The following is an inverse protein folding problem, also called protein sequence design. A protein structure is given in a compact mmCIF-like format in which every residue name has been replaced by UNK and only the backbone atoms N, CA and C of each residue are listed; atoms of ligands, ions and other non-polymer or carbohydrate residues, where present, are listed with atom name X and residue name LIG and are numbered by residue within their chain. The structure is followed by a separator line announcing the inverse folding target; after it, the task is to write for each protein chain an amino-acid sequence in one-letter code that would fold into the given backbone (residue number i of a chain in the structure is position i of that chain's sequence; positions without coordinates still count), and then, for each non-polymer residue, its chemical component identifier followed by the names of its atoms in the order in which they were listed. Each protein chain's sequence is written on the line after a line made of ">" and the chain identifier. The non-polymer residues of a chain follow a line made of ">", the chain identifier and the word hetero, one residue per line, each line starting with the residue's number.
data_IF_265135988349
#
_entry.id   IF_265135988349
#
_cell.length_a   1.000
_cell.length_b   1.000
_cell.length_c   1.000
_cell.angle_alpha   90.00
_cell.angle_beta   90.00
_cell.angle_gamma   90.00
#
_symmetry.space_group_name_H-M   'P 1'
#
loop_
_entity.id
_entity.type
_entity.pdbx_description
1 polymer ?
#
# COMPACT_ATOMS: atom_id res chain seq x y z
N UNK A 1 82.70 -15.88 18.64
CA UNK A 1 82.81 -16.96 19.72
C UNK A 1 82.02 -18.15 19.46
N UNK A 2 82.83 -19.27 19.60
CA UNK A 2 82.06 -20.69 20.05
C UNK A 2 81.18 -21.41 18.70
N UNK A 3 81.51 -22.53 17.77
CA UNK A 3 80.84 -23.00 17.21
C UNK A 3 81.32 -24.26 17.69
N UNK A 4 80.38 -25.52 17.82
CA UNK A 4 79.91 -26.79 17.67
C UNK A 4 78.63 -26.76 17.14
N UNK A 5 78.45 -27.54 15.39
CA UNK A 5 78.72 -28.23 14.36
C UNK A 5 79.26 -29.66 14.97
N UNK A 6 78.79 -30.65 14.79
CA UNK A 6 78.88 -32.21 13.88
C UNK A 6 77.77 -32.94 13.48
N UNK A 7 77.96 -33.06 12.04
CA UNK A 7 78.69 -34.03 11.41
C UNK A 7 77.63 -35.16 10.89
N UNK A 8 77.58 -35.21 9.95
CA UNK A 8 77.99 -35.41 8.51
C UNK A 8 77.10 -36.78 7.87
N UNK A 9 77.14 -37.34 6.82
CA UNK A 9 78.38 -36.92 5.75
C UNK A 9 77.34 -37.38 4.13
N UNK A 10 77.44 -36.73 3.58
CA UNK A 10 78.02 -37.47 1.66
C UNK A 10 77.42 -38.73 1.43
N UNK A 11 76.88 -38.41 0.09
CA UNK A 11 77.71 -38.61 -0.98
C UNK A 11 76.80 -38.39 -2.73
N UNK A 12 76.89 -37.69 -3.05
CA UNK A 12 76.54 -37.68 -4.48
C UNK A 12 76.44 -38.91 -5.47
N UNK A 13 76.90 -39.00 -6.86
CA UNK A 13 76.08 -38.22 -7.81
C UNK A 13 75.19 -38.84 -8.75
N UNK A 14 75.06 -38.59 -9.96
CA UNK A 14 75.11 -38.71 -11.57
C UNK A 14 74.06 -40.05 -12.09
N UNK A 15 73.57 -39.43 -13.33
CA UNK A 15 73.39 -40.25 -14.74
C UNK A 15 71.71 -40.63 -14.96
N UNK A 16 71.16 -40.37 -15.82
CA UNK A 16 71.13 -40.43 -16.51
C UNK A 16 70.92 -41.49 -17.51
N UNK A 17 69.53 -42.08 -18.28
CA UNK A 17 68.81 -43.16 -18.96
C UNK A 17 67.46 -42.95 -18.96
N UNK A 18 66.48 -42.83 -19.71
CA UNK A 18 65.95 -43.18 -21.30
C UNK A 18 65.08 -44.45 -20.66
N UNK A 19 63.91 -44.41 -21.14
CA UNK A 19 62.96 -45.13 -21.98
C UNK A 19 62.40 -46.17 -21.49
N UNK A 20 61.26 -46.63 -21.84
CA UNK A 20 60.43 -47.70 -22.06
C UNK A 20 59.66 -48.52 -20.79
N UNK A 21 58.27 -47.80 -20.91
CA UNK A 21 57.07 -49.62 -21.11
C UNK A 21 56.89 -49.99 -19.85
N UNK A 22 55.60 -50.13 -19.64
CA UNK A 22 54.50 -51.23 -19.16
C UNK A 22 54.02 -50.61 -18.14
N UNK A 23 52.86 -51.27 -18.01
CA UNK A 23 51.38 -50.87 -17.33
C UNK A 23 50.97 -51.02 -15.78
N UNK A 24 50.92 -49.83 -14.93
CA UNK A 24 50.50 -50.53 -13.47
C UNK A 24 49.59 -49.47 -13.04
N UNK A 25 47.98 -50.03 -12.75
CA UNK A 25 47.15 -48.72 -11.57
C UNK A 25 47.39 -47.87 -10.80
N UNK A 26 47.77 -47.25 -10.48
CA UNK A 26 48.08 -46.44 -9.11
C UNK A 26 47.16 -45.35 -9.08
N UNK A 27 46.24 -45.53 -8.21
CA UNK A 27 45.08 -44.73 -7.49
C UNK A 27 45.64 -43.64 -7.22
N UNK A 28 44.93 -42.40 -7.96
CA UNK A 28 44.40 -41.29 -7.02
C UNK A 28 45.96 -40.42 -6.06
N UNK A 29 46.14 -39.38 -6.42
CA UNK A 29 46.33 -38.02 -5.79
C UNK A 29 45.90 -36.67 -6.49
N UNK A 30 44.67 -36.09 -6.96
CA UNK A 30 44.13 -35.23 -7.60
C UNK A 30 43.75 -34.45 -6.41
N UNK A 31 44.24 -33.18 -6.59
CA UNK A 31 44.33 -32.40 -5.14
C UNK A 31 43.20 -31.26 -5.66
N UNK A 32 42.03 -31.88 -4.82
CA UNK A 32 40.46 -31.39 -4.98
C UNK A 32 41.19 -29.73 -4.55
N UNK A 33 41.11 -29.11 -5.36
CA UNK A 33 40.98 -27.81 -5.30
C UNK A 33 39.32 -27.35 -4.61
N UNK A 34 39.16 -27.33 -3.54
CA UNK A 34 37.61 -26.70 -3.16
C UNK A 34 37.61 -25.81 -3.47
N UNK A 35 37.21 -25.70 -5.03
CA UNK A 35 36.12 -24.42 -5.00
C UNK A 35 35.17 -23.88 -4.24
N UNK A 36 35.54 -22.84 -3.33
CA UNK A 36 34.37 -22.31 -2.39
C UNK A 36 33.37 -22.12 -2.96
N UNK A 37 32.37 -23.01 -3.17
CA UNK A 37 30.94 -22.44 -3.69
C UNK A 37 30.49 -21.74 -2.98
N UNK A 38 30.38 -20.48 -3.20
CA UNK A 38 29.48 -19.47 -2.65
C UNK A 38 27.95 -19.91 -2.73
N UNK A 39 27.76 -20.92 -1.60
CA UNK A 39 26.19 -20.95 -1.77
C UNK A 39 25.54 -19.23 -1.98
N UNK A 40 24.67 -19.02 -2.96
CA UNK A 40 24.16 -18.12 -2.60
C UNK A 40 22.88 -18.25 -2.18
N UNK A 41 22.97 -17.59 -0.35
CA UNK A 41 22.00 -17.90 -0.10
C UNK A 41 20.73 -17.80 -0.81
N UNK A 42 19.56 -19.12 -0.99
CA UNK A 42 18.69 -18.45 -1.38
C UNK A 42 18.24 -17.09 -0.61
N UNK A 43 18.16 -16.36 -2.18
CA UNK A 43 17.33 -14.88 -2.39
C UNK A 43 16.23 -14.45 -1.32
N UNK A 44 16.12 -14.17 0.01
CA UNK A 44 14.54 -13.98 0.58
C UNK A 44 14.54 -13.31 -0.24
N UNK A 45 12.94 -13.52 -1.37
CA UNK A 45 11.88 -12.87 -2.18
C UNK A 45 12.11 -11.70 -1.62
N UNK A 46 12.78 -10.43 -1.41
CA UNK A 46 12.37 -9.05 -1.45
C UNK A 46 11.11 -8.74 -2.31
N UNK A 47 10.53 -7.59 -1.99
CA UNK A 47 9.08 -7.32 -2.22
C UNK A 47 9.93 -6.69 -3.04
N UNK A 48 9.31 -6.89 -4.75
CA UNK A 48 9.38 -6.08 -5.92
C UNK A 48 8.50 -4.58 -5.46
N UNK A 49 9.81 -3.19 -5.36
CA UNK A 49 9.38 -1.99 -5.54
C UNK A 49 8.96 -1.86 -6.92
N UNK A 50 8.98 -2.58 -8.05
CA UNK A 50 8.18 -2.33 -8.93
C UNK A 50 7.11 -2.72 -9.37
N UNK A 51 6.15 -2.99 -8.12
CA UNK A 51 4.62 -3.82 -8.20
C UNK A 51 4.41 -3.45 -7.15
N UNK A 52 3.12 -2.09 -7.08
CA UNK A 52 2.92 -1.99 -5.41
C UNK A 52 1.83 -1.59 -5.56
N UNK A 53 1.39 -2.51 -4.42
CA UNK A 53 -0.58 -2.65 -3.89
C UNK A 53 -0.50 -1.76 -3.05
N UNK A 54 -2.20 -1.22 -3.56
CA UNK A 54 -2.16 -0.22 -2.70
C UNK A 54 -3.73 0.58 -2.32
N UNK A 55 -4.31 1.08 -1.39
CA UNK A 55 -5.77 1.40 -1.61
C UNK A 55 -5.73 2.77 -1.42
N UNK A 56 -7.06 3.05 -1.99
CA UNK A 56 -7.58 4.08 -2.38
C UNK A 56 -8.84 4.31 -1.45
N UNK A 57 -9.38 5.53 -0.53
CA UNK A 57 -10.91 5.40 -0.16
C UNK A 57 -11.27 6.13 -1.01
N UNK A 58 -12.81 6.05 -1.51
CA UNK A 58 -13.72 7.11 -2.24
C UNK A 58 -14.80 7.26 -1.09
N UNK A 59 -14.98 8.61 -0.54
CA UNK A 59 -16.05 8.76 0.25
C UNK A 59 -15.92 8.40 1.95
N UNK A 60 -16.82 9.27 2.24
CA UNK A 60 -16.81 9.29 4.11
C UNK A 60 -17.06 8.27 4.53
N UNK A 61 -16.39 8.02 5.93
CA UNK A 61 -16.45 6.90 6.38
C UNK A 61 -17.59 7.49 7.76
N UNK A 62 -19.27 6.32 7.62
CA UNK A 62 -20.12 6.84 8.46
C UNK A 62 -20.58 5.84 9.16
N UNK A 63 -21.22 5.48 10.40
CA UNK A 63 -21.32 4.73 11.28
C UNK A 63 -23.14 4.06 10.17
N UNK A 64 -23.33 5.14 9.25
CA UNK A 64 -24.92 4.22 8.91
C UNK A 64 -24.54 4.14 7.20
N UNK A 65 -23.38 4.31 6.33
CA UNK A 65 -23.29 3.98 5.26
C UNK A 65 -22.11 3.17 4.87
N UNK A 66 -21.69 2.43 4.80
CA UNK A 66 -20.27 1.54 4.09
C UNK A 66 -19.24 2.55 3.45
N UNK A 67 -18.03 2.91 3.78
CA UNK A 67 -17.16 3.29 2.73
C UNK A 67 -16.41 2.47 1.88
N UNK A 68 -16.02 3.00 0.77
CA UNK A 68 -16.23 2.18 -0.40
C UNK A 68 -14.67 2.39 -0.84
N UNK A 69 -13.42 1.66 -0.76
CA UNK A 69 -12.36 1.23 -0.99
C UNK A 69 -11.82 0.47 -1.64
N UNK A 70 -11.07 1.39 -2.82
CA UNK A 70 -10.84 0.90 -3.82
C UNK A 70 -9.00 0.28 -3.79
N UNK A 71 -9.18 -1.03 -4.08
CA UNK A 71 -7.47 -2.13 -4.29
C UNK A 71 -7.16 -1.53 -5.77
N UNK A 72 -5.88 -0.65 -5.52
CA UNK A 72 -4.93 -0.47 -6.73
C UNK A 72 -3.79 -0.81 -6.97
N UNK A 73 -3.26 -1.01 -8.67
CA UNK A 73 -1.79 -1.79 -8.67
C UNK A 73 -1.37 -0.91 -9.42
N UNK A 74 0.12 0.02 -9.38
CA UNK A 74 0.83 0.17 -9.49
C UNK A 74 2.01 -1.22 -10.51
N UNK A 75 2.52 -1.16 -11.66
CA UNK A 75 3.23 -2.14 -12.26
C UNK A 75 4.10 -1.79 -13.25
N UNK A 76 4.90 -0.77 -12.79
CA UNK A 76 6.32 0.06 -14.08
C UNK A 76 6.80 -1.21 -14.45
N UNK A 77 7.20 -2.04 -13.29
CA UNK A 77 8.10 -3.59 -13.84
C UNK A 77 7.97 -4.26 -14.99
N UNK A 78 6.55 -4.21 -15.43
CA UNK A 78 6.12 -4.72 -16.84
C UNK A 78 4.57 -4.89 -16.64
N UNK A 79 4.19 -5.52 -18.01
CA UNK A 79 2.83 -6.08 -17.93
C UNK A 79 2.72 -7.24 -16.81
N UNK A 80 1.35 -7.38 -16.40
CA UNK A 80 0.41 -8.34 -15.53
C UNK A 80 -0.37 -10.12 -16.47
N UNK A 81 -0.07 -10.93 -16.11
CA UNK A 81 -0.94 -12.13 -16.64
C UNK A 81 -2.27 -11.92 -15.77
N UNK A 82 -2.17 -12.07 -14.78
CA UNK A 82 -3.18 -11.87 -13.50
C UNK A 82 -2.83 -11.30 -12.06
N UNK A 83 -3.62 -11.80 -11.01
CA UNK A 83 -3.09 -11.44 -9.58
C UNK A 83 -3.62 -12.49 -8.91
N UNK A 84 -3.81 -12.65 -7.71
CA UNK A 84 -4.24 -12.92 -6.37
C UNK A 84 -4.14 -12.09 -5.33
N UNK A 85 -4.97 -11.32 -4.57
CA UNK A 85 -5.20 -11.01 -3.62
C UNK A 85 -5.65 -11.05 -2.41
N UNK A 86 -5.30 -10.77 -1.41
CA UNK A 86 -6.00 -11.31 -0.19
C UNK A 86 -6.19 -9.98 1.02
N UNK A 87 -7.11 -9.10 0.80
CA UNK A 87 -6.81 -7.75 1.87
C UNK A 87 -7.62 -8.27 3.32
N UNK A 88 -6.62 -8.30 4.60
CA UNK A 88 -7.60 -7.99 5.98
C UNK A 88 -7.99 -6.52 6.27
N UNK A 89 -8.81 -6.55 7.10
CA UNK A 89 -8.68 -5.64 7.86
C UNK A 89 -9.29 -5.35 9.47
N UNK A 90 -9.00 -4.32 10.36
CA UNK A 90 -9.60 -4.46 11.42
C UNK A 90 -10.40 -4.64 11.76
N UNK A 91 -10.26 -5.10 12.99
CA UNK A 91 -11.67 -5.97 14.06
C UNK A 91 -13.10 -4.64 14.09
N UNK A 92 -12.59 -3.55 13.87
CA UNK A 92 -13.73 -2.55 13.88
C UNK A 92 -13.97 -2.34 12.71
N UNK A 93 -14.01 -3.07 11.69
CA UNK A 93 -14.37 -3.02 10.12
C UNK A 93 -14.89 -4.27 9.93
N UNK A 94 -16.53 -4.53 8.97
CA UNK A 94 -16.39 -4.96 8.63
C UNK A 94 -16.87 -4.97 6.74
N UNK A 95 -16.48 -6.48 6.38
CA UNK A 95 -16.54 -5.87 4.59
C UNK A 95 -18.19 -6.69 4.06
N UNK A 96 -18.46 -5.64 3.90
CA UNK A 96 -20.23 -5.55 3.52
C UNK A 96 -20.52 -6.15 2.34
N UNK A 97 -19.42 -5.96 1.34
CA UNK A 97 -19.57 -5.86 -0.56
C UNK A 97 -17.95 -5.97 -0.72
N UNK A 98 -17.82 -6.77 -1.77
CA UNK A 98 -17.04 -6.87 -2.93
C UNK A 98 -16.93 -7.03 -4.08
N UNK A 99 -16.26 -6.41 -5.35
CA UNK A 99 -16.44 -6.57 -6.38
C UNK A 99 -15.08 -6.22 -7.43
N UNK A 100 -15.10 -6.53 -8.49
CA UNK A 100 -14.25 -6.63 -9.72
C UNK A 100 -13.86 -4.87 -9.80
N UNK A 101 -12.73 -4.63 -10.03
CA UNK A 101 -12.57 -3.50 -10.46
C UNK A 101 -11.89 -2.99 -11.74
N UNK A 102 -12.07 -2.10 -12.28
CA UNK A 102 -12.08 -1.39 -13.66
C UNK A 102 -10.96 -2.42 -14.39
N UNK A 103 -10.08 -3.04 -13.73
CA UNK A 103 -9.02 -3.53 -14.41
C UNK A 103 -9.67 -5.01 -15.04
N UNK A 104 -10.36 -5.36 -14.25
CA UNK A 104 -10.58 -6.95 -14.50
C UNK A 104 -11.73 -6.89 -15.60
N UNK A 105 -12.32 -5.70 -15.70
CA UNK A 105 -13.42 -5.67 -16.70
C UNK A 105 -13.01 -5.34 -18.49
N UNK A 106 -11.60 -4.46 -18.33
CA UNK A 106 -11.76 -4.40 -19.63
C UNK A 106 -9.96 -4.73 -20.45
N UNK A 107 -9.24 -5.76 -19.74
CA UNK A 107 -8.16 -5.93 -20.29
C UNK A 107 -7.93 -6.74 -20.81
N UNK A 108 -9.03 -7.82 -21.14
CA UNK A 108 -8.64 -9.01 -21.84
C UNK A 108 -9.38 -8.52 -23.64
N UNK A 109 -8.41 -7.59 -24.07
CA UNK A 109 -8.94 -6.76 -25.38
C UNK A 109 -10.59 -6.29 -25.38
N UNK A 110 -11.20 -5.47 -24.16
CA UNK A 110 -11.59 -5.09 -23.77
C UNK A 110 -13.13 -5.68 -23.24
N UNK A 111 -12.62 -7.09 -22.50
CA UNK A 111 -13.72 -7.60 -22.15
C UNK A 111 -12.99 -8.02 -20.81
N UNK A 112 -14.07 -8.55 -20.09
CA UNK A 112 -13.83 -9.11 -18.42
C UNK A 112 -12.78 -10.39 -18.70
N UNK A 113 -11.95 -10.20 -17.42
CA UNK A 113 -10.79 -11.51 -17.36
C UNK A 113 -11.43 -12.62 -17.66
N UNK A 114 -10.95 -13.64 -18.81
CA UNK A 114 -11.14 -14.96 -18.45
C UNK A 114 -11.34 -15.91 -17.41
N UNK A 115 -10.83 -15.05 -15.87
CA UNK A 115 -11.28 -16.10 -14.76
C UNK A 115 -10.99 -14.64 -13.59
N UNK A 116 -12.08 -14.58 -13.22
CA UNK A 116 -12.43 -13.82 -11.91
C UNK A 116 -12.89 -14.10 -10.74
N UNK A 117 -12.80 -14.24 -9.76
CA UNK A 117 -13.13 -15.18 -8.49
C UNK A 117 -13.07 -14.28 -7.16
N UNK A 118 -14.06 -13.79 -6.24
CA UNK A 118 -13.89 -12.96 -4.79
C UNK A 118 -14.56 -13.57 -4.21
N UNK A 119 -14.26 -13.62 -3.03
CA UNK A 119 -14.60 -14.54 -2.13
C UNK A 119 -14.69 -13.43 -0.72
N UNK A 120 -15.86 -13.10 0.04
CA UNK A 120 -15.31 -12.40 1.47
C UNK A 120 -15.53 -13.53 2.49
N UNK A 121 -14.90 -13.64 3.62
CA UNK A 121 -15.15 -14.09 4.69
C UNK A 121 -15.09 -13.26 5.42
N UNK A 122 -16.92 -13.39 6.37
CA UNK A 122 -16.95 -12.35 7.20
C UNK A 122 -16.35 -12.43 8.42
N UNK A 123 -16.19 -10.90 8.90
CA UNK A 123 -15.59 -11.04 10.24
C UNK A 123 -13.97 -10.86 9.83
N UNK A 124 -13.30 -11.32 8.51
CA UNK A 124 -11.92 -11.48 8.29
C UNK A 124 -11.22 -10.54 7.55
N UNK A 125 -12.07 -11.16 5.83
CA UNK A 125 -11.11 -10.09 4.66
C UNK A 125 -11.74 -10.90 3.60
N UNK A 126 -11.15 -10.59 2.86
CA UNK A 126 -11.51 -10.87 1.60
C UNK A 126 -10.37 -11.07 0.41
N UNK A 127 -10.67 -12.51 -0.62
CA UNK A 127 -9.58 -12.50 -1.55
C UNK A 127 -10.02 -12.58 -2.81
N UNK A 128 -9.12 -12.20 -3.63
CA UNK A 128 -10.03 -12.18 -4.97
C UNK A 128 -8.42 -13.09 -6.04
N UNK A 129 -9.11 -13.59 -6.53
CA UNK A 129 -8.37 -14.18 -7.71
C UNK A 129 -8.53 -14.05 -9.64
N UNK A 130 -7.50 -13.36 -9.94
CA UNK A 130 -7.63 -13.23 -11.70
C UNK A 130 -6.96 -13.68 -12.62
N UNK A 131 -7.29 -14.03 -13.56
CA UNK A 131 -6.41 -14.60 -14.61
C UNK A 131 -7.04 -13.29 -15.82
N UNK A 132 -6.23 -12.93 -16.47
CA UNK A 132 -7.12 -11.41 -17.79
C UNK A 132 -7.40 -12.26 -18.95
N UNK A 133 -6.15 -13.91 -19.74
CA UNK A 133 -6.52 -14.46 -20.19
C UNK A 133 -5.31 -15.16 -20.37
N UNK A 134 -6.40 -16.59 -20.46
CA UNK A 134 -5.61 -18.25 -20.56
C UNK A 134 -4.72 -18.25 -21.51
N UNK A 135 -5.07 -17.69 -22.80
CA UNK A 135 -4.33 -17.98 -24.14
C UNK A 135 -3.10 -16.85 -24.11
N UNK A 136 -3.20 -15.67 -22.98
CA UNK A 136 -1.85 -14.46 -22.69
C UNK A 136 -1.48 -13.92 -24.16
N UNK A 137 -3.00 -13.67 -24.87
CA UNK A 137 -2.86 -12.65 -25.68
C UNK A 137 -3.21 -11.63 -25.38
N UNK A 138 -3.26 -10.89 -24.45
CA UNK A 138 -3.53 -9.76 -23.85
C UNK A 138 -3.56 -9.39 -22.51
N UNK A 139 -2.97 -8.74 -21.90
CA UNK A 139 -1.86 -8.59 -20.64
C UNK A 139 -2.44 -7.01 -19.99
N UNK A 140 -2.31 -7.06 -18.48
CA UNK A 140 -2.78 -5.92 -18.08
C UNK A 140 -1.54 -5.11 -18.78
N UNK A 141 -1.37 -3.80 -19.13
CA UNK A 141 -0.34 -2.95 -19.62
C UNK A 141 0.64 -2.74 -17.89
N UNK A 142 1.87 -2.24 -18.53
CA UNK A 142 2.33 -1.56 -17.26
C UNK A 142 2.01 -0.28 -17.32
N UNK A 143 1.46 0.27 -16.23
CA UNK A 143 1.42 2.07 -15.59
C UNK A 143 0.67 1.71 -14.00
N UNK A 144 0.47 3.00 -13.80
CA UNK A 144 -0.16 3.16 -12.51
C UNK A 144 -1.49 3.39 -11.96
N UNK A 145 -2.10 3.20 -11.01
CA UNK A 145 -3.48 3.28 -10.71
C UNK A 145 -4.25 2.17 -11.32
N UNK A 146 -4.04 0.97 -11.74
CA UNK A 146 -5.11 0.27 -12.02
C UNK A 146 -5.75 -0.10 -11.20
N UNK A 147 -7.69 -0.35 -11.21
CA UNK A 147 -8.37 -0.68 -10.31
C UNK A 147 -8.85 -2.38 -10.63
N UNK A 148 -8.29 -3.01 -9.39
CA UNK A 148 -8.06 -4.43 -9.13
C UNK A 148 -9.42 -5.00 -8.58
N UNK A 149 -9.84 -4.15 -7.23
CA UNK A 149 -11.07 -4.66 -6.68
C UNK A 149 -11.56 -3.06 -6.02
N UNK A 150 -12.95 -3.44 -5.84
CA UNK A 150 -14.00 -2.14 -5.04
C UNK A 150 -14.23 -3.06 -3.87
N UNK A 151 -14.15 -2.56 -2.67
CA UNK A 151 -14.76 -2.89 -1.45
C UNK A 151 -15.22 -2.23 -0.52
N UNK A 152 -16.47 -2.94 -0.17
CA UNK A 152 -16.99 -1.59 1.07
C UNK A 152 -17.19 -2.32 2.41
N UNK A 153 -16.79 -1.36 3.16
CA UNK A 153 -16.62 -1.84 4.50
C UNK A 153 -17.58 -0.79 5.76
N UNK A 154 -18.39 -1.37 6.37
CA UNK A 154 -19.10 -0.99 7.38
C UNK A 154 -18.35 -0.89 8.91
N UNK A 155 -18.74 0.10 9.47
CA UNK A 155 -17.75 0.23 10.78
C UNK A 155 -18.74 -0.59 12.12
N UNK A 156 -17.85 -1.07 12.65
CA UNK A 156 -18.65 -2.16 13.53
C UNK A 156 -18.56 -1.27 15.42
N UNK A 157 -17.51 -0.64 15.34
CA UNK A 157 -17.12 -0.09 16.49
C UNK A 157 -16.43 1.59 16.71
N UNK A 158 -16.04 1.92 17.85
CA UNK A 158 -15.38 2.98 17.81
C UNK A 158 -14.18 3.41 16.45
N UNK A 159 -14.77 4.20 15.29
CA UNK A 159 -14.02 4.57 14.54
C UNK A 159 -12.16 5.25 14.69
N UNK A 160 -11.66 5.02 15.98
CA UNK A 160 -10.65 6.31 16.48
C UNK A 160 -9.92 4.62 16.87
N UNK A 161 -8.26 4.46 17.11
CA UNK A 161 -7.59 5.44 16.46
C UNK A 161 -8.41 4.78 14.73
N UNK A 162 -8.08 5.47 13.81
CA UNK A 162 -8.28 5.22 12.13
C UNK A 162 -8.28 3.61 11.74
N UNK A 163 -9.45 2.94 10.89
CA UNK A 163 -9.13 1.70 11.04
C UNK A 163 -8.03 1.37 10.01
N UNK A 164 -7.74 0.64 9.59
CA UNK A 164 -6.84 0.40 8.62
C UNK A 164 -7.34 -1.08 7.50
N UNK A 165 -6.80 -0.93 7.02
CA UNK A 165 -7.04 -2.34 5.62
C UNK A 165 -5.54 -2.29 5.13
N UNK A 166 -5.51 -3.66 4.80
CA UNK A 166 -3.94 -4.22 4.76
C UNK A 166 -4.06 -5.44 3.75
N UNK A 167 -2.83 -5.67 3.05
CA UNK A 167 -2.83 -6.98 2.20
C UNK A 167 -1.85 -7.74 3.46
N UNK A 168 -2.65 -9.24 2.84
CA UNK A 168 -2.16 -10.08 4.30
C UNK A 168 -2.11 -11.24 3.55
N UNK A 169 -1.31 -12.60 4.42
CA UNK A 169 -0.86 -14.06 3.56
C UNK A 169 -1.42 -14.34 4.81
N UNK A 170 -2.61 -15.38 4.53
CA UNK A 170 -3.04 -15.82 5.75
C UNK A 170 -4.00 -17.06 5.75
N UNK A 171 -4.38 -17.64 6.20
CA UNK A 171 -5.45 -18.60 5.97
C UNK A 171 -6.69 -18.25 7.07
N UNK A 172 -8.24 -18.00 5.45
CA UNK A 172 -8.57 -17.40 6.22
C UNK A 172 -9.95 -18.69 7.10
N UNK A 173 -11.05 -18.21 7.96
CA UNK A 173 -11.40 -18.98 8.25
C UNK A 173 -12.75 -19.66 7.80
N UNK A 174 -12.66 -20.63 7.99
CA UNK A 174 -13.49 -22.02 7.55
C UNK A 174 -12.74 -22.13 5.72
N UNK A 175 -11.82 -22.17 5.64
CA UNK A 175 -11.20 -22.00 4.37
C UNK A 175 -10.15 -23.03 4.46
N UNK A 176 -9.62 -23.58 3.14
CA UNK A 176 -9.03 -24.91 3.08
C UNK A 176 -7.39 -24.68 2.50
N UNK A 177 -7.15 -23.22 1.91
CA UNK A 177 -6.23 -22.86 1.45
C UNK A 177 -5.61 -21.62 1.59
N UNK A 178 -4.33 -21.75 1.85
CA UNK A 178 -3.58 -19.87 2.16
C UNK A 178 -4.18 -19.14 1.19
N UNK A 179 -4.05 -17.39 1.81
CA UNK A 179 -4.54 -16.92 0.71
C UNK A 179 -3.05 -15.99 0.51
N UNK A 180 -2.61 -15.54 -0.33
CA UNK A 180 -1.76 -15.10 -0.63
C UNK A 180 -1.86 -14.13 -1.53
N UNK A 181 -1.11 -13.01 -1.68
CA UNK A 181 -1.01 -11.65 -2.50
C UNK A 181 0.28 -11.61 -3.25
N UNK A 182 0.15 -11.92 -4.47
CA UNK A 182 1.01 -11.98 -5.62
C UNK A 182 0.34 -11.63 -7.12
N UNK A 183 1.94 -10.67 -7.79
CA UNK A 183 1.22 -10.63 -9.21
C UNK A 183 1.85 -11.78 -9.67
N UNK A 184 0.73 -12.07 -11.22
CA UNK A 184 1.74 -12.74 -12.05
C UNK A 184 2.15 -12.59 -13.42
N UNK A 185 3.12 -11.83 -13.99
CA UNK A 185 4.05 -11.35 -15.00
C UNK A 185 3.92 -12.63 -15.93
N UNK A 186 3.89 -12.36 -17.54
CA UNK A 186 3.96 -13.15 -18.60
C UNK A 186 4.74 -14.35 -18.30
N UNK A 187 4.39 -15.62 -18.46
CA UNK A 187 4.93 -17.17 -18.36
C UNK A 187 4.19 -17.52 -17.11
N UNK A 188 3.79 -16.98 -16.41
CA UNK A 188 3.69 -17.82 -15.53
C UNK A 188 3.91 -17.34 -13.69
N UNK A 189 4.89 -16.36 -13.77
CA UNK A 189 5.92 -15.53 -12.85
C UNK A 189 5.02 -15.19 -12.26
N UNK A 190 5.25 -15.77 -10.75
CA UNK A 190 4.32 -15.01 -9.11
C UNK A 190 5.70 -14.29 -8.46
N UNK A 191 5.15 -13.02 -8.37
CA UNK A 191 5.91 -12.08 -7.90
C UNK A 191 4.95 -11.51 -6.49
N UNK A 192 5.77 -11.50 -5.61
CA UNK A 192 6.12 -10.78 -4.38
C UNK A 192 6.01 -9.29 -4.45
N UNK A 193 4.91 -8.34 -4.69
CA UNK A 193 4.42 -6.98 -4.84
C UNK A 193 5.26 -6.14 -3.46
N UNK A 194 5.14 -4.78 -3.56
CA UNK A 194 5.53 -3.99 -2.31
C UNK A 194 3.93 -3.96 -1.74
N UNK A 195 3.51 -3.92 -0.66
CA UNK A 195 2.40 -3.40 -0.32
C UNK A 195 2.35 -2.18 0.85
N UNK A 196 1.17 -1.30 0.21
CA UNK A 196 0.91 -0.44 1.31
C UNK A 196 -0.21 -0.58 2.06
N UNK A 197 -0.28 -0.14 3.09
CA UNK A 197 -1.24 -0.15 4.19
C UNK A 197 -2.09 1.30 3.94
N UNK A 198 -3.65 0.45 3.97
CA UNK A 198 -4.58 1.46 3.42
C UNK A 198 -5.71 1.98 4.99
N UNK A 199 -5.05 3.60 5.41
CA UNK A 199 -5.64 4.12 6.12
C UNK A 199 -6.95 4.72 6.04
N UNK A 200 -7.89 4.49 6.68
CA UNK A 200 -9.52 4.81 6.44
C UNK A 200 -9.74 6.57 6.82
N UNK A 201 -9.73 7.44 5.79
CA UNK A 201 -9.93 8.76 6.52
C UNK A 201 -12.11 8.79 6.52
N UNK A 202 -11.58 9.20 8.02
CA UNK A 202 -13.50 9.30 8.60
C UNK A 202 -13.41 11.22 8.41
N UNK A 203 -14.46 11.12 7.23
CA UNK A 203 -14.86 12.25 7.17
C UNK A 203 -16.30 12.53 8.18
N UNK A 204 -15.98 13.26 9.27
CA UNK A 204 -16.93 14.28 9.81
C UNK A 204 -18.03 15.07 9.41
N UNK A 205 -19.38 15.12 9.23
CA UNK A 205 -19.90 16.65 9.20
C UNK A 205 -19.57 17.59 9.69
N UNK A 206 -19.67 18.78 9.45
CA UNK A 206 -19.09 19.97 9.47
C UNK A 206 -19.83 20.75 9.36
N UNK A 207 -19.70 22.50 9.75
CA UNK A 207 -20.04 23.48 8.82
C UNK A 207 -18.84 23.69 8.70
N UNK A 208 -18.49 24.12 7.24
CA UNK A 208 -17.56 25.07 6.43
C UNK A 208 -17.73 26.42 6.88
N UNK A 209 -17.05 26.85 7.59
CA UNK A 209 -16.51 28.59 8.31
C UNK A 209 -16.73 28.18 9.84
N UNK A 210 -17.15 27.31 10.50
CA UNK A 210 -17.58 27.12 11.93
C UNK A 210 -15.86 26.82 12.74
N UNK A 211 -14.89 27.96 12.30
CA UNK A 211 -13.33 27.55 12.58
C UNK A 211 -13.39 27.56 13.88
N UNK A 212 -14.10 28.11 15.03
CA UNK A 212 -14.00 28.14 16.58
C UNK A 212 -15.26 27.25 16.95
N UNK A 213 -15.71 26.41 16.49
CA UNK A 213 -16.55 25.15 16.78
C UNK A 213 -17.99 25.93 17.74
N UNK A 214 -18.11 26.98 17.41
CA UNK A 214 -19.77 27.42 18.63
C UNK A 214 -20.48 26.90 18.04
N UNK A 215 -21.10 26.91 16.76
CA UNK A 215 -22.04 26.38 16.15
C UNK A 215 -22.81 27.27 15.35
N UNK A 216 -21.85 28.33 15.21
CA UNK A 216 -22.19 29.79 14.08
C UNK A 216 -21.00 29.96 13.43
N UNK A 217 -21.40 30.80 12.01
CA UNK A 217 -20.57 30.86 10.91
C UNK A 217 -20.67 33.03 11.06
N UNK A 218 -19.75 33.60 11.77
CA UNK A 218 -19.05 34.53 12.05
C UNK A 218 -17.92 35.31 11.98
N UNK A 219 -18.00 36.51 12.58
CA UNK A 219 -16.51 37.10 12.80
C UNK A 219 -15.82 36.53 13.75
N UNK A 220 -16.19 35.83 14.78
CA UNK A 220 -15.40 35.24 15.63
C UNK A 220 -14.53 33.39 14.85
N UNK A 221 -14.78 33.16 13.85
CA UNK A 221 -14.64 32.25 13.52
C UNK A 221 -12.81 32.68 12.68
N UNK A 222 -13.33 33.61 11.97
CA UNK A 222 -12.32 34.36 11.03
C UNK A 222 -11.59 34.93 12.45
N UNK A 223 -11.49 35.46 13.88
CA UNK A 223 -10.76 35.54 14.81
C UNK A 223 -10.22 34.15 15.41
N UNK A 224 -10.68 32.82 15.55
CA UNK A 224 -10.59 31.91 15.69
C UNK A 224 -9.48 31.21 15.27
N UNK A 225 -9.38 31.42 13.47
CA UNK A 225 -8.83 31.00 12.50
C UNK A 225 -7.18 31.47 12.59
N UNK A 226 -7.19 33.22 13.02
CA UNK A 226 -6.02 33.67 13.21
C UNK A 226 -5.37 32.98 14.63
N UNK A 227 -6.05 32.71 15.66
CA UNK A 227 -5.27 32.14 16.74
C UNK A 227 -5.06 30.47 16.25
N UNK A 228 -5.59 29.79 15.79
CA UNK A 228 -4.85 28.56 15.16
C UNK A 228 -3.54 28.75 14.53
N UNK A 229 -3.48 29.82 13.44
CA UNK A 229 -2.73 29.90 11.88
C UNK A 229 -1.23 30.76 12.83
N UNK A 230 -1.51 31.68 13.95
CA UNK A 230 -0.35 32.36 14.25
C UNK A 230 0.00 32.07 16.21
N UNK A 231 -0.64 31.50 16.24
CA UNK A 231 -0.19 30.98 17.90
C UNK A 231 -0.53 29.66 18.09
N UNK A 232 -0.79 28.89 17.17
CA UNK A 232 -0.97 27.39 17.38
C UNK A 232 -1.51 26.46 17.90
N UNK A 233 -2.93 27.48 18.08
CA UNK A 233 -4.17 26.73 19.01
C UNK A 233 -4.63 25.69 18.21
N UNK A 234 -4.79 24.64 18.83
CA UNK A 234 -5.86 23.52 18.60
C UNK A 234 -6.45 23.26 17.45
N UNK A 235 -6.17 22.99 16.35
CA UNK A 235 -7.43 22.78 15.56
C UNK A 235 -8.31 21.57 15.85
N UNK A 236 -9.46 21.87 15.42
CA UNK A 236 -10.60 21.40 15.93
C UNK A 236 -11.20 20.25 14.85
N UNK A 237 -11.23 21.11 13.48
CA UNK A 237 -11.76 20.67 12.37
C UNK A 237 -10.77 21.17 11.27
N UNK A 238 -9.98 20.52 10.31
CA UNK A 238 -9.14 20.99 8.95
C UNK A 238 -10.56 21.71 8.24
N UNK A 239 -11.40 20.73 8.36
CA UNK A 239 -12.31 21.20 7.04
C UNK A 239 -13.37 22.76 7.07
N UNK A 240 -13.86 22.85 8.32
CA UNK A 240 -14.38 23.89 9.09
C UNK A 240 -13.42 25.37 8.84
N UNK A 241 -11.83 25.05 8.92
CA UNK A 241 -11.18 25.70 8.59
C UNK A 241 -10.72 26.31 6.94
N UNK A 242 -11.18 25.60 6.41
CA UNK A 242 -11.10 25.62 4.80
C UNK A 242 -12.29 26.65 4.57
N UNK A 243 -11.78 27.69 4.71
CA UNK A 243 -13.46 28.54 4.29
C UNK A 243 -13.49 28.76 3.12
N UNK A 244 -11.96 28.75 2.11
CA UNK A 244 -12.70 29.18 0.70
C UNK A 244 -12.56 27.67 -0.03
N UNK A 245 -12.25 26.30 0.47
CA UNK A 245 -12.85 25.16 -0.12
C UNK A 245 -11.59 24.71 -1.06
N UNK A 246 -9.91 25.50 -1.14
CA UNK A 246 -9.08 24.83 -1.65
C UNK A 246 -8.42 23.70 -1.25
N UNK A 247 -8.65 22.73 -0.21
CA UNK A 247 -7.96 22.23 0.32
C UNK A 247 -7.16 22.18 1.03
N UNK A 248 -6.73 23.23 1.70
CA UNK A 248 -5.89 23.89 2.42
C UNK A 248 -6.48 24.82 3.52
N UNK A 249 -6.01 24.67 4.67
CA UNK A 249 -6.70 25.83 5.38
C UNK A 249 -5.41 26.72 5.97
N UNK A 250 -5.26 27.99 5.34
CA UNK A 250 -4.29 29.12 5.45
C UNK A 250 -4.60 30.60 5.60
N UNK A 251 -3.80 31.67 5.93
CA UNK A 251 -4.35 33.19 5.70
C UNK A 251 -5.10 33.60 4.71
N UNK A 252 -5.31 32.89 3.61
CA UNK A 252 -6.38 33.21 2.74
C UNK A 252 -7.85 32.94 3.51
N UNK A 253 -8.06 31.48 4.08
CA UNK A 253 -9.31 31.50 4.74
C UNK A 253 -9.43 32.26 5.47
N UNK A 254 -8.65 32.49 6.41
CA UNK A 254 -9.02 33.68 7.35
C UNK A 254 -9.16 34.98 6.90
N UNK A 255 -8.85 35.28 5.76
CA UNK A 255 -9.34 36.76 5.01
C UNK A 255 -10.63 36.49 4.56
N UNK A 256 -10.82 35.12 3.68
CA UNK A 256 -12.21 34.83 3.15
C UNK A 256 -13.41 34.69 3.93
N UNK A 257 -13.04 34.19 5.49
CA UNK A 257 -14.06 33.77 6.18
C UNK A 257 -13.99 35.43 7.12
N UNK A 258 -13.26 36.23 7.39
CA UNK A 258 -13.60 37.99 7.45
C UNK A 258 -14.24 38.90 6.48
N UNK A 259 -14.19 38.57 5.07
CA UNK A 259 -14.42 38.79 4.12
C UNK A 259 -16.34 38.94 4.04
N UNK A 260 -16.14 37.61 4.30
CA UNK A 260 -18.10 36.81 3.90
C UNK A 260 -18.81 37.33 5.11
N UNK A 261 -18.08 37.36 6.19
CA UNK A 261 -18.97 38.11 7.35
C UNK A 261 -19.04 39.50 7.09
N UNK A 262 -18.36 40.42 6.24
CA UNK A 262 -18.70 41.63 6.06
C UNK A 262 -19.75 41.91 5.36
N UNK A 263 -20.33 40.60 4.32
CA UNK A 263 -20.75 41.14 3.27
C UNK A 263 -20.08 41.00 1.60
N UNK A 264 -18.85 40.96 2.01
CA UNK A 264 -18.10 41.84 0.60
C UNK A 264 -17.63 40.86 0.07
N UNK A 265 -17.55 39.25 0.30
CA UNK A 265 -17.48 38.22 -0.27
C UNK A 265 -18.70 37.14 -0.54
N UNK A 266 -18.87 35.74 -1.64
CA UNK A 266 -19.63 35.09 -1.41
C UNK A 266 -19.60 34.36 -0.22
N UNK A 267 -20.98 33.41 0.65
CA UNK A 267 -20.53 32.63 1.96
C UNK A 267 -20.18 31.60 1.51
N UNK A 268 -19.34 30.72 2.81
CA UNK A 268 -18.32 29.63 2.37
C UNK A 268 -19.55 28.65 1.73
N UNK A 269 -18.51 27.27 0.10
CA UNK A 269 -19.26 27.14 -0.14
C UNK A 269 -19.77 25.38 0.80
N UNK A 270 -20.72 25.02 0.23
CA UNK A 270 -21.55 23.69 1.07
C UNK A 270 -19.95 22.61 1.62
N UNK A 271 -20.29 22.46 2.92
CA UNK A 271 -21.45 22.46 4.03
C UNK A 271 -21.70 23.65 4.73
N UNK A 272 -22.05 24.62 4.24
CA UNK A 272 -22.07 26.21 4.72
C UNK A 272 -23.06 26.51 6.21
N UNK A 273 -23.04 27.78 6.08
CA UNK A 273 -24.06 28.19 7.15
C UNK A 273 -25.65 27.39 7.01
N UNK A 274 -25.92 26.73 8.26
CA UNK A 274 -27.11 26.33 8.24
C UNK A 274 -27.34 24.87 7.36
N UNK A 275 -26.03 24.16 6.90
CA UNK A 275 -25.84 22.92 6.69
C UNK A 275 -25.03 22.35 7.45
N UNK A 276 -25.04 20.87 8.23
CA UNK A 276 -24.03 20.09 8.64
C UNK A 276 -24.32 18.99 7.50
N UNK A 277 -22.62 19.16 6.72
CA UNK A 277 -22.77 17.94 5.86
C UNK A 277 -21.22 17.33 5.86
N UNK A 278 -21.06 16.50 4.72
CA UNK A 278 -19.42 16.26 4.66
C UNK A 278 -19.28 16.94 3.68
N UNK A 279 -18.03 16.90 3.59
CA UNK A 279 -17.15 18.12 2.35
C UNK A 279 -17.55 17.01 0.74
N UNK A 280 -18.23 17.63 -0.02
CA UNK A 280 -18.94 17.46 -1.02
C UNK A 280 -17.44 17.46 -2.35
N UNK A 281 -15.83 17.95 -1.61
CA UNK A 281 -14.90 18.28 -1.69
C UNK A 281 -14.06 17.05 -1.73
N UNK A 282 -13.26 16.58 -2.51
CA UNK A 282 -12.04 15.46 -2.13
C UNK A 282 -10.90 15.97 -1.99
N UNK A 283 -10.30 16.09 -0.42
CA UNK A 283 -9.04 16.74 0.12
C UNK A 283 -8.19 15.66 0.84
N UNK A 284 -7.22 16.15 1.57
CA UNK A 284 -6.97 15.23 2.85
C UNK A 284 -6.74 16.20 4.08
N UNK A 285 -8.05 17.08 4.23
CA UNK A 285 -8.25 17.38 5.17
C UNK A 285 -9.21 16.72 6.06
N UNK A 286 -9.79 16.55 7.29
CA UNK A 286 -10.57 16.26 7.74
C UNK A 286 -10.70 16.55 9.38
N UNK A 287 -12.09 16.70 9.73
CA UNK A 287 -12.64 17.21 10.84
C UNK A 287 -12.39 16.23 12.16
N UNK A 288 -11.60 15.31 12.33
CA UNK A 288 -10.99 14.47 13.06
C UNK A 288 -11.93 14.06 14.22
N UNK A 289 -12.12 13.85 15.05
CA UNK A 289 -13.41 13.04 16.06
C UNK A 289 -14.51 13.55 16.80
N UNK A 290 -14.37 15.20 15.71
CA UNK A 290 -16.04 16.32 16.63
C UNK A 290 -16.53 16.68 15.81
N UNK A 291 -17.51 16.29 16.61
CA UNK A 291 -19.49 16.31 15.64
C UNK A 291 -20.00 17.61 16.45
N UNK A 292 -20.24 19.01 16.66
CA UNK A 292 -21.06 19.35 16.71
C UNK A 292 -21.48 20.43 15.47
N UNK A 293 -22.66 19.68 15.07
CA UNK A 293 -23.69 20.06 14.32
C UNK A 293 -24.75 20.58 15.01
N UNK A 294 -25.26 22.29 15.22
CA UNK A 294 -26.17 22.66 15.45
C UNK A 294 -27.29 21.72 15.96
#
# INVERSE_FOLDING_TARGET
>A
MGRFSLSGTEQSPRARGCGFGGPFQVVALALMVWGLALMASPAIPGQSSDFVLYFDSVGAFTPEIPVTVRALIDNPGGPLAGWSIAVCHDERLEIVGAGPGQAVLIHNGGQSADFSNIVIFPGAGVRQGVVIDFMSTHLLPADLGHEVAILQYALVGNPLPKPQVSYCNQLFPGDFSLSETLVVAPGGVAIDPTTVVGILGLKFPFTRGDANQDGRVDLADGIGLLGILMMGEPVLCEDACDHNDDGSFNFADAIASLHSSFGNAPAPPPPGLGSCDQDPTEDLLNCGDYVTCP
#
